data_IF_038673110094
#
_entry.id   IF_038673110094
#
_cell.length_a   1.000
_cell.length_b   1.000
_cell.length_c   1.000
_cell.angle_alpha   90.00
_cell.angle_beta   90.00
_cell.angle_gamma   90.00
#
_symmetry.space_group_name_H-M   'P 1'
#
loop_
_entity.id
_entity.type
_entity.pdbx_description
1 polymer ?
#
# COMPACT_ATOMS: atom_id res chain seq x y z
N UNK A 1 12.82 -30.19 25.94
CA UNK A 1 12.31 -28.52 25.74
C UNK A 1 11.27 -27.96 25.69
N UNK A 2 10.03 -27.74 26.57
CA UNK A 2 9.18 -27.44 26.41
C UNK A 2 9.42 -26.16 25.18
N UNK A 3 7.86 -26.18 24.24
CA UNK A 3 7.65 -24.63 23.93
C UNK A 3 7.66 -23.90 24.75
N UNK A 4 8.38 -22.47 24.32
CA UNK A 4 7.83 -21.28 25.38
C UNK A 4 6.61 -20.86 25.41
N UNK A 5 5.78 -20.51 26.26
CA UNK A 5 4.25 -20.06 26.24
C UNK A 5 4.63 -18.27 25.93
N UNK A 6 4.36 -17.81 24.98
CA UNK A 6 4.47 -16.50 24.56
C UNK A 6 4.31 -15.91 23.12
N UNK A 7 4.00 -16.88 22.34
CA UNK A 7 4.02 -16.71 20.75
C UNK A 7 2.79 -16.79 20.15
N UNK A 8 1.65 -16.11 19.41
CA UNK A 8 0.55 -16.63 18.62
C UNK A 8 0.98 -17.27 17.42
N UNK A 9 1.99 -16.69 17.05
CA UNK A 9 2.80 -17.70 15.61
C UNK A 9 4.26 -17.43 15.87
N UNK A 10 4.67 -18.50 16.13
CA UNK A 10 5.96 -18.79 16.78
C UNK A 10 6.50 -19.37 15.23
N UNK A 11 8.14 -18.32 15.03
CA UNK A 11 8.27 -18.86 13.63
C UNK A 11 8.80 -19.85 13.52
N UNK A 12 8.84 -20.83 12.54
CA UNK A 12 9.65 -21.66 12.43
C UNK A 12 10.84 -21.91 12.47
N UNK A 13 11.84 -20.99 12.27
CA UNK A 13 13.53 -20.69 12.44
C UNK A 13 13.96 -20.80 14.33
N UNK A 14 12.80 -20.57 14.66
CA UNK A 14 13.01 -20.54 16.22
C UNK A 14 13.49 -19.29 16.89
N UNK A 15 13.71 -18.06 16.00
CA UNK A 15 14.25 -16.97 16.48
C UNK A 15 13.04 -16.28 17.29
N UNK A 16 12.88 -15.96 18.54
CA UNK A 16 11.89 -15.53 19.24
C UNK A 16 11.63 -14.09 18.71
N UNK A 17 12.39 -13.12 18.32
CA UNK A 17 12.43 -11.94 17.84
C UNK A 17 11.33 -11.85 16.70
N UNK A 18 11.23 -12.78 15.66
CA UNK A 18 10.36 -12.99 14.76
C UNK A 18 8.87 -13.91 14.73
N UNK A 19 8.68 -13.86 16.64
CA UNK A 19 7.61 -14.18 16.64
C UNK A 19 6.84 -13.34 16.40
N UNK A 20 5.30 -13.75 15.91
CA UNK A 20 3.80 -13.26 16.21
C UNK A 20 3.69 -12.73 17.65
N UNK A 21 3.30 -11.71 17.83
CA UNK A 21 2.79 -11.54 19.34
C UNK A 21 1.65 -10.19 19.07
N UNK A 22 0.12 -10.76 19.27
CA UNK A 22 -0.78 -9.55 18.59
C UNK A 22 -1.11 -8.88 20.04
N UNK A 23 -0.66 -7.47 19.67
CA UNK A 23 -0.94 -6.86 20.96
C UNK A 23 -2.50 -6.38 21.58
N UNK A 24 -3.59 -7.05 21.14
CA UNK A 24 -4.71 -6.99 21.54
C UNK A 24 -4.95 -8.07 22.50
N UNK A 25 -3.78 -8.96 22.90
CA UNK A 25 -3.59 -9.87 23.82
C UNK A 25 -2.77 -9.44 25.07
N UNK A 26 -2.19 -7.83 25.06
CA UNK A 26 -2.01 -7.61 26.18
C UNK A 26 -2.69 -6.34 26.84
N UNK A 27 -3.99 -5.53 26.16
CA UNK A 27 -4.91 -5.14 26.42
C UNK A 27 -5.74 -4.66 25.32
N UNK A 28 -6.60 -3.08 25.83
CA UNK A 28 -6.92 -2.67 24.66
C UNK A 28 -6.44 -2.15 23.83
N UNK A 29 -6.51 -1.87 22.28
CA UNK A 29 -5.66 -1.03 21.80
C UNK A 29 -6.60 0.22 21.56
N UNK A 30 -5.38 1.36 21.52
CA UNK A 30 -6.27 2.60 21.07
C UNK A 30 -7.00 2.89 20.19
N UNK A 31 -7.52 4.12 20.17
CA UNK A 31 -8.33 4.69 19.13
C UNK A 31 -7.72 5.17 17.95
N UNK A 32 -8.18 5.03 16.51
CA UNK A 32 -7.33 5.65 15.42
C UNK A 32 -6.56 4.61 14.26
N UNK A 33 -5.75 4.67 13.33
CA UNK A 33 -5.55 4.03 12.51
C UNK A 33 -3.70 4.05 12.49
N UNK A 34 -3.22 3.31 12.07
CA UNK A 34 -1.57 2.87 11.75
C UNK A 34 -2.05 2.25 10.86
N UNK A 35 -0.74 3.12 9.85
CA UNK A 35 -0.20 2.46 8.60
C UNK A 35 0.96 1.56 8.35
N UNK A 36 0.80 0.94 7.83
CA UNK A 36 1.81 -0.08 7.82
C UNK A 36 2.60 -0.31 6.44
N UNK A 37 3.61 0.39 6.34
CA UNK A 37 4.52 0.03 4.99
C UNK A 37 5.35 -0.93 5.14
N UNK A 38 5.72 -1.90 3.98
CA UNK A 38 6.77 -2.86 3.98
C UNK A 38 7.64 -2.83 2.91
N UNK A 39 8.72 -2.19 2.77
CA UNK A 39 9.84 -1.40 1.80
C UNK A 39 10.68 -2.38 1.74
N UNK A 40 10.84 -2.27 -0.32
CA UNK A 40 12.28 -2.23 -0.15
C UNK A 40 12.83 -1.72 -1.67
N UNK A 41 13.69 -0.55 -1.11
CA UNK A 41 14.00 0.53 -2.21
C UNK A 41 13.41 1.30 -2.31
N UNK A 42 12.54 2.02 -1.42
CA UNK A 42 11.49 3.00 -1.68
C UNK A 42 12.15 4.18 -1.81
N UNK A 43 13.50 4.99 -1.00
CA UNK A 43 13.39 5.87 -0.63
C UNK A 43 13.51 7.05 -1.75
N UNK A 44 13.67 6.60 -2.96
CA UNK A 44 12.97 7.87 -3.90
C UNK A 44 11.24 8.29 -3.60
N UNK A 45 10.19 7.26 -3.54
CA UNK A 45 9.26 7.60 -3.59
C UNK A 45 8.67 7.95 -1.78
N UNK A 46 9.41 7.83 -0.95
CA UNK A 46 8.80 8.75 0.53
C UNK A 46 8.94 10.25 0.70
N UNK A 47 9.55 10.72 0.28
CA UNK A 47 9.50 12.32 0.02
C UNK A 47 8.42 12.51 -0.25
N UNK A 48 7.20 12.17 -1.07
CA UNK A 48 5.74 12.23 -1.67
C UNK A 48 4.93 11.59 -0.79
N UNK A 49 5.53 10.03 -0.33
CA UNK A 49 4.63 9.48 0.39
C UNK A 49 4.20 10.08 1.80
N UNK A 50 5.42 9.81 2.75
CA UNK A 50 5.29 9.86 4.24
C UNK A 50 4.75 11.13 4.60
N UNK A 51 4.86 12.29 3.68
CA UNK A 51 4.38 13.30 4.78
C UNK A 51 2.48 13.49 4.50
N UNK A 52 1.68 13.08 3.34
CA UNK A 52 0.78 13.45 3.99
C UNK A 52 -0.02 11.80 4.66
N UNK A 53 0.78 10.92 4.27
CA UNK A 53 0.53 9.83 5.41
C UNK A 53 0.64 10.20 6.89
N UNK A 54 1.38 10.83 7.44
CA UNK A 54 2.15 11.30 8.84
C UNK A 54 1.00 12.31 9.48
N UNK A 55 0.23 12.89 8.23
CA UNK A 55 -1.01 14.03 8.31
C UNK A 55 -2.51 13.61 8.66
N UNK A 56 -2.49 12.06 7.88
CA UNK A 56 -3.47 11.40 7.77
C UNK A 56 -4.23 10.24 9.39
N UNK A 57 -2.89 9.85 9.68
CA UNK A 57 -2.83 8.51 10.97
C UNK A 57 -2.55 8.93 12.01
N UNK A 58 -2.35 8.40 12.70
CA UNK A 58 -1.92 8.61 14.21
C UNK A 58 -0.61 7.89 14.47
N UNK A 59 0.07 7.17 14.10
CA UNK A 59 0.97 6.26 13.42
C UNK A 59 1.67 5.97 12.38
N UNK A 60 2.77 5.57 11.99
CA UNK A 60 3.16 4.94 11.02
C UNK A 60 4.37 3.78 11.34
N UNK A 61 3.90 2.69 10.88
CA UNK A 61 5.14 1.55 11.46
C UNK A 61 5.92 1.22 9.72
N UNK A 62 7.28 1.23 9.56
CA UNK A 62 7.81 1.14 8.76
C UNK A 62 8.59 -0.24 8.71
N UNK A 63 8.65 -1.20 7.52
CA UNK A 63 9.43 -2.38 7.69
C UNK A 63 10.15 -2.26 6.57
N UNK A 64 11.41 -2.57 6.75
CA UNK A 64 12.78 -2.18 5.91
C UNK A 64 12.51 -3.47 5.55
N UNK A 65 12.32 -4.29 4.48
CA UNK A 65 12.89 -5.31 4.02
C UNK A 65 14.30 -5.73 3.13
N UNK A 66 15.28 -5.50 3.32
CA UNK A 66 16.79 -5.65 3.03
C UNK A 66 16.62 -4.18 1.86
N UNK A 67 16.22 -3.55 1.85
CA UNK A 67 16.65 -2.32 0.74
C UNK A 67 18.60 -1.62 1.35
N UNK A 68 19.27 -1.60 0.19
CA UNK A 68 19.78 -1.16 -0.02
C UNK A 68 20.48 0.70 -0.87
N UNK A 69 19.29 1.39 -0.86
CA UNK A 69 19.49 2.35 -1.50
C UNK A 69 19.16 3.55 0.13
N UNK A 70 19.05 3.33 0.79
CA UNK A 70 18.92 4.00 2.64
C UNK A 70 17.46 4.58 2.76
N UNK A 71 16.43 4.05 2.26
CA UNK A 71 15.18 3.88 2.91
C UNK A 71 14.67 4.06 4.25
N UNK A 72 15.22 3.10 5.44
CA UNK A 72 15.13 3.43 6.07
C UNK A 72 16.01 4.93 7.06
N UNK A 73 16.78 5.56 6.21
CA UNK A 73 16.89 6.89 6.54
C UNK A 73 16.68 7.76 6.26
N UNK A 74 16.11 7.41 4.49
CA UNK A 74 14.95 8.66 4.30
C UNK A 74 13.77 8.98 5.03
N UNK A 75 13.03 7.55 5.31
CA UNK A 75 12.19 7.34 6.19
C UNK A 75 11.52 8.05 7.06
N UNK A 76 13.12 8.35 8.19
CA UNK A 76 13.35 8.91 9.50
C UNK A 76 13.30 10.26 9.14
N UNK A 77 14.02 10.53 8.35
CA UNK A 77 14.44 12.49 8.06
C UNK A 77 13.53 12.91 7.85
N UNK A 78 12.79 12.09 6.93
CA UNK A 78 11.29 12.89 6.44
C UNK A 78 10.00 13.39 7.28
N UNK A 79 10.11 11.71 8.21
CA UNK A 79 9.51 11.91 9.22
C UNK A 79 9.98 13.22 10.38
N UNK A 80 11.31 13.35 10.54
CA UNK A 80 11.63 14.46 11.37
C UNK A 80 11.80 15.85 10.55
N UNK A 81 11.49 15.77 9.29
CA UNK A 81 11.27 17.36 8.50
C UNK A 81 9.74 17.90 9.18
N UNK A 82 8.95 16.58 8.87
CA UNK A 82 7.53 16.88 9.11
C UNK A 82 7.50 17.03 10.91
N UNK A 83 8.15 17.35 11.54
CA UNK A 83 7.87 16.36 12.82
C UNK A 83 7.19 15.98 13.77
N UNK A 84 7.30 14.79 12.91
CA UNK A 84 6.58 13.52 13.30
C UNK A 84 7.61 12.09 13.88
N UNK A 85 8.40 12.59 14.26
CA UNK A 85 9.90 11.49 14.33
C UNK A 85 9.22 10.49 15.75
N UNK A 86 8.06 11.16 16.53
CA UNK A 86 7.52 10.10 17.33
C UNK A 86 6.32 9.32 17.29
N UNK A 87 6.13 9.47 15.94
CA UNK A 87 4.95 9.19 15.77
C UNK A 87 5.44 8.11 14.35
N UNK A 88 6.09 7.43 14.15
CA UNK A 88 6.75 6.86 13.27
C UNK A 88 7.67 5.20 13.93
N UNK A 89 7.75 3.89 13.29
CA UNK A 89 8.26 3.19 14.20
C UNK A 89 8.93 2.66 12.61
N UNK A 90 10.32 2.62 12.61
CA UNK A 90 11.07 1.83 11.22
C UNK A 90 11.76 0.83 11.90
N UNK A 91 11.71 -0.43 11.30
CA UNK A 91 12.47 -1.74 12.20
C UNK A 91 12.61 -2.43 10.80
N UNK A 92 13.61 -3.44 11.11
CA UNK A 92 14.21 -4.08 10.14
C UNK A 92 13.57 -5.73 10.44
N UNK A 93 13.51 -6.15 8.67
CA UNK A 93 12.98 -7.52 8.82
C UNK A 93 14.44 -8.13 7.42
N UNK A 94 15.13 -8.65 7.91
CA UNK A 94 16.01 -9.09 7.70
C UNK A 94 16.60 -10.44 7.15
N UNK A 95 14.88 -10.77 6.37
CA UNK A 95 14.53 -12.13 5.65
C UNK A 95 14.44 -11.94 4.57
N UNK A 96 14.77 -12.97 3.19
CA UNK A 96 14.46 -12.54 2.03
C UNK A 96 12.94 -13.61 2.23
N UNK A 97 11.75 -12.68 1.50
CA UNK A 97 10.88 -13.40 1.74
C UNK A 97 10.02 -13.91 0.27
N UNK A 98 9.71 -14.90 0.61
CA UNK A 98 9.30 -15.80 -1.10
C UNK A 98 8.36 -14.30 -1.43
N UNK A 99 8.11 -14.49 -2.80
CA UNK A 99 7.75 -13.30 -3.97
C UNK A 99 6.09 -14.06 -4.07
N UNK A 100 4.86 -14.10 -4.64
CA UNK A 100 3.62 -13.97 -4.58
C UNK A 100 3.79 -15.00 -5.97
N UNK A 101 2.90 -16.32 -6.23
CA UNK A 101 3.30 -17.62 -6.81
C UNK A 101 4.15 -18.33 -6.68
N UNK A 102 4.75 -19.58 -6.95
CA UNK A 102 5.48 -20.12 -7.05
C UNK A 102 6.40 -20.55 -5.52
N UNK A 103 7.18 -19.43 -5.43
CA UNK A 103 7.62 -19.14 -4.08
C UNK A 103 6.74 -18.91 -3.05
N UNK A 104 6.07 -18.60 -2.62
CA UNK A 104 4.83 -17.92 -1.98
C UNK A 104 4.32 -19.76 -1.62
N UNK A 105 3.81 -20.52 -3.04
CA UNK A 105 3.12 -21.52 -2.65
C UNK A 105 3.95 -22.47 -1.74
N UNK A 106 5.10 -22.85 -2.15
CA UNK A 106 6.52 -23.92 -1.66
C UNK A 106 6.69 -23.60 0.00
N UNK A 107 6.77 -21.87 0.24
CA UNK A 107 7.11 -21.52 1.62
C UNK A 107 6.22 -21.62 2.63
N UNK A 108 6.35 -22.12 3.80
CA UNK A 108 5.49 -22.65 4.91
C UNK A 108 4.77 -20.95 5.32
N UNK A 109 3.80 -21.21 5.86
CA UNK A 109 3.20 -20.38 6.40
C UNK A 109 3.55 -19.63 7.76
N UNK A 110 4.73 -20.34 8.39
CA UNK A 110 5.18 -20.42 9.80
C UNK A 110 6.42 -19.91 9.75
N UNK A 111 6.94 -19.94 8.59
CA UNK A 111 8.56 -19.33 7.96
C UNK A 111 8.73 -18.24 7.84
N UNK A 112 9.79 -17.46 8.99
CA UNK A 112 10.48 -16.23 8.31
C UNK A 112 10.43 -15.86 6.75
N UNK A 113 10.41 -16.29 5.91
CA UNK A 113 10.64 -16.20 4.62
C UNK A 113 9.26 -16.48 4.19
N UNK A 114 8.08 -16.72 4.56
CA UNK A 114 6.82 -16.52 3.83
C UNK A 114 6.34 -15.14 4.13
N UNK A 115 5.70 -14.58 3.47
CA UNK A 115 4.82 -13.62 2.96
C UNK A 115 4.16 -13.53 4.35
N UNK A 116 3.39 -14.52 4.40
CA UNK A 116 2.32 -14.48 5.33
C UNK A 116 2.34 -14.26 6.39
N UNK A 117 3.37 -14.96 6.95
CA UNK A 117 4.60 -14.72 8.44
C UNK A 117 5.33 -13.43 8.18
N UNK A 118 5.59 -12.76 7.39
CA UNK A 118 5.84 -11.42 7.37
C UNK A 118 5.31 -10.31 7.24
N UNK A 119 4.28 -10.53 6.68
CA UNK A 119 2.36 -9.86 6.93
C UNK A 119 2.25 -9.44 8.56
N UNK A 120 2.03 -10.91 8.86
CA UNK A 120 1.50 -11.09 9.74
C UNK A 120 2.31 -10.56 11.33
N UNK A 121 3.70 -10.49 11.66
CA UNK A 121 4.93 -9.72 12.15
C UNK A 121 4.51 -8.36 11.80
N UNK A 122 5.07 -7.86 10.77
CA UNK A 122 4.95 -6.47 10.64
C UNK A 122 3.41 -5.81 11.06
N UNK A 123 2.44 -6.51 11.03
CA UNK A 123 1.13 -5.58 11.62
C UNK A 123 0.95 -5.98 13.34
N UNK A 124 1.83 -7.28 13.64
CA UNK A 124 1.44 -7.13 14.84
C UNK A 124 2.55 -5.87 15.76
N UNK A 125 2.88 -5.00 14.94
CA UNK A 125 3.96 -3.62 15.81
C UNK A 125 2.88 -2.87 15.49
N UNK A 126 1.25 -2.69 14.97
CA UNK A 126 0.08 -1.99 15.20
C UNK A 126 -0.04 -1.25 16.56
N UNK A 127 -0.67 -0.68 17.11
CA UNK A 127 -1.02 -0.38 18.45
C UNK A 127 -2.42 0.37 18.59
N UNK A 128 -3.11 0.58 17.24
CA UNK A 128 -4.51 1.47 17.60
C UNK A 128 -5.10 0.07 16.75
N UNK A 129 -6.58 0.53 17.01
CA UNK A 129 -8.07 -0.48 16.97
C UNK A 129 -8.05 -0.75 15.19
N UNK A 130 -6.92 0.37 14.65
CA UNK A 130 -7.16 -0.25 12.74
C UNK A 130 -5.79 -0.28 12.52
N UNK A 131 -5.49 -1.01 11.18
CA UNK A 131 -4.42 -0.90 10.94
C UNK A 131 -4.67 -1.08 9.14
N UNK A 132 -3.89 -0.13 8.30
CA UNK A 132 -3.95 0.11 7.04
C UNK A 132 -2.72 -0.29 6.25
N UNK A 133 -2.68 -1.12 5.57
CA UNK A 133 -2.01 -1.52 4.41
C UNK A 133 -1.65 -0.61 3.46
N UNK A 134 -0.16 -0.05 3.51
CA UNK A 134 0.07 0.84 2.39
C UNK A 134 1.40 0.34 1.71
N UNK A 135 1.44 0.90 0.44
CA UNK A 135 2.37 0.39 -0.75
C UNK A 135 3.33 1.59 -0.60
N UNK A 136 4.77 1.60 -0.60
CA UNK A 136 5.99 2.56 -0.70
C UNK A 136 5.63 3.49 -1.81
N UNK A 137 5.30 3.09 -3.27
CA UNK A 137 4.75 4.10 -4.32
C UNK A 137 3.27 4.97 -4.00
N UNK A 138 2.49 4.68 -3.58
CA UNK A 138 1.07 5.16 -3.12
C UNK A 138 1.12 6.82 -2.36
N UNK A 139 0.54 7.66 -3.17
CA UNK A 139 0.76 8.90 -2.27
C UNK A 139 -0.70 9.32 -2.51
N UNK A 140 -0.88 10.22 -1.39
CA UNK A 140 -2.28 10.74 -1.24
C UNK A 140 -2.46 11.87 -1.23
N UNK A 141 -3.16 11.93 -1.85
CA UNK A 141 -4.16 13.34 -2.15
C UNK A 141 -4.29 14.23 -0.77
N UNK A 142 -4.12 15.58 -1.25
CA UNK A 142 -4.75 16.59 -0.23
C UNK A 142 -6.38 15.82 0.66
N UNK A 143 -6.95 15.67 -0.11
CA UNK A 143 -8.65 15.12 0.30
C UNK A 143 -8.37 13.96 0.93
N UNK A 144 -7.56 13.18 0.19
CA UNK A 144 -6.95 11.78 0.69
C UNK A 144 -6.25 12.08 2.14
N UNK A 145 -5.89 12.71 2.64
CA UNK A 145 -5.60 13.23 3.71
C UNK A 145 -6.55 13.94 4.67
N UNK A 146 -7.36 14.29 4.39
CA UNK A 146 -8.45 14.89 5.23
C UNK A 146 -9.67 13.75 5.27
N UNK A 147 -9.93 12.80 4.22
CA UNK A 147 -10.75 11.65 4.57
C UNK A 147 -10.42 10.60 5.65
N UNK A 148 -9.07 10.55 5.47
CA UNK A 148 -8.40 9.10 6.51
C UNK A 148 -8.22 10.13 7.94
N UNK A 149 -8.32 11.08 7.92
CA UNK A 149 -8.04 11.27 9.23
C UNK A 149 -9.63 11.84 9.90
N UNK A 150 -10.65 12.46 8.77
CA UNK A 150 -11.63 11.84 9.40
C UNK A 150 -12.45 10.44 9.71
N UNK A 151 -12.10 9.47 8.50
CA UNK A 151 -12.49 7.84 9.53
C UNK A 151 -11.75 7.54 10.25
N UNK A 152 -10.31 8.04 10.60
CA UNK A 152 -10.16 7.67 11.73
C UNK A 152 -11.07 7.21 13.07
N UNK A 153 -11.53 8.57 13.49
CA UNK A 153 -12.70 8.59 14.54
C UNK A 153 -14.03 8.03 14.02
N UNK A 154 -14.45 8.05 13.14
CA UNK A 154 -15.38 7.03 12.39
C UNK A 154 -15.21 5.73 12.56
N UNK A 155 -14.31 4.85 12.88
CA UNK A 155 -14.12 3.99 11.99
C UNK A 155 -14.14 2.67 13.65
N UNK A 156 -14.14 3.63 14.69
CA UNK A 156 -13.94 3.33 16.12
C UNK A 156 -15.73 2.23 16.37
N UNK A 157 -15.45 0.87 17.12
CA UNK A 157 -16.52 -0.14 17.13
C UNK A 157 -17.31 -0.04 15.86
N UNK A 158 -16.74 -0.13 14.17
CA UNK A 158 -17.78 0.05 12.94
C UNK A 158 -17.26 -1.46 12.80
N UNK A 159 -16.23 -2.24 12.95
CA UNK A 159 -16.29 -3.33 12.59
C UNK A 159 -16.32 -3.11 10.92
N UNK A 160 -15.86 -2.35 9.90
CA UNK A 160 -15.84 -1.71 9.01
C UNK A 160 -14.18 -2.53 7.94
N UNK A 161 -14.50 -2.50 7.12
CA UNK A 161 -13.40 -2.78 6.81
C UNK A 161 -13.47 -1.62 5.24
N UNK A 162 -12.41 -0.63 4.98
CA UNK A 162 -12.21 0.43 3.79
C UNK A 162 -11.41 -0.23 2.60
N UNK A 163 -12.47 0.02 1.50
CA UNK A 163 -11.67 -0.34 0.16
C UNK A 163 -11.20 1.27 -0.63
N UNK A 164 -9.87 1.40 -0.77
CA UNK A 164 -9.37 3.00 -0.61
C UNK A 164 -9.10 2.34 -2.70
N UNK A 165 -10.34 3.29 -3.70
CA UNK A 165 -9.87 3.27 -5.18
C UNK A 165 -8.36 3.66 -5.27
N UNK A 166 -7.06 3.50 -6.25
CA UNK A 166 -6.16 3.92 -6.72
C UNK A 166 -6.03 4.43 -8.01
N UNK A 167 -5.46 5.23 -8.37
CA UNK A 167 -5.28 5.45 -9.69
C UNK A 167 -3.40 5.59 -10.13
N UNK A 168 -3.35 4.86 -11.27
CA UNK A 168 -1.97 4.75 -11.44
C UNK A 168 -1.53 6.03 -12.04
N UNK A 169 -0.49 6.63 -11.77
CA UNK A 169 0.28 7.99 -11.77
C UNK A 169 1.80 7.19 -12.60
N UNK A 170 1.73 7.33 -13.92
CA UNK A 170 3.24 7.47 -15.30
C UNK A 170 3.60 8.97 -15.32
N UNK A 171 4.95 8.50 -14.28
CA UNK A 171 5.56 9.72 -14.45
C UNK A 171 6.80 9.82 -15.86
N UNK A 172 6.81 10.81 -16.51
CA UNK A 172 7.39 11.10 -18.06
C UNK A 172 8.70 11.76 -17.26
N UNK A 173 8.03 13.17 -16.66
CA UNK A 173 9.48 13.60 -16.15
C UNK A 173 9.11 14.21 -15.01
N UNK A 174 9.71 15.29 -14.33
CA UNK A 174 9.96 16.17 -12.79
C UNK A 174 8.30 17.06 -13.73
N UNK A 175 8.20 17.64 -15.02
CA UNK A 175 6.66 18.06 -15.04
C UNK A 175 5.90 17.60 -15.82
N UNK A 176 5.63 16.29 -15.88
CA UNK A 176 4.86 15.42 -17.19
C UNK A 176 4.05 14.31 -16.55
N UNK A 177 3.18 14.01 -16.50
CA UNK A 177 3.03 12.58 -15.99
C UNK A 177 1.54 12.12 -16.77
N UNK A 178 0.76 10.92 -16.64
CA UNK A 178 -0.16 10.37 -16.65
C UNK A 178 -0.60 9.56 -16.00
N UNK A 179 -2.39 10.06 -15.72
CA UNK A 179 -2.79 9.45 -14.99
C UNK A 179 -4.04 8.45 -15.54
N UNK A 180 -4.25 7.47 -15.07
CA UNK A 180 -4.50 6.38 -15.91
C UNK A 180 -5.84 6.37 -15.15
N UNK A 181 -7.35 6.18 -15.59
CA UNK A 181 -9.10 6.59 -14.76
C UNK A 181 -9.66 5.59 -15.80
N UNK A 182 -8.96 4.96 -16.79
CA UNK A 182 -9.77 3.92 -17.51
C UNK A 182 -10.05 2.68 -16.89
N UNK A 183 -8.97 2.05 -15.52
CA UNK A 183 -9.15 1.21 -14.95
C UNK A 183 -9.64 1.16 -13.27
N UNK A 184 -9.88 0.36 -12.66
CA UNK A 184 -10.53 0.21 -11.56
C UNK A 184 -9.82 -0.64 -10.38
N UNK A 185 -9.20 0.23 -9.75
CA UNK A 185 -8.22 -0.81 -8.93
C UNK A 185 -8.73 -0.62 -7.43
N UNK A 186 -9.92 -1.42 -6.76
CA UNK A 186 -10.42 -1.00 -5.32
C UNK A 186 -10.31 -2.77 -4.99
N UNK A 187 -9.16 -2.52 -3.77
CA UNK A 187 -9.06 -3.24 -2.69
C UNK A 187 -9.39 -2.60 -1.51
N UNK A 188 -9.65 -3.48 -0.07
CA UNK A 188 -9.67 -3.33 1.06
C UNK A 188 -7.98 -2.68 1.56
N UNK A 189 -7.90 -2.21 2.30
CA UNK A 189 -6.53 -1.50 2.60
C UNK A 189 -6.54 -1.39 4.02
N UNK A 190 -7.47 -0.89 4.65
CA UNK A 190 -7.90 -0.28 6.20
C UNK A 190 -8.52 -1.74 6.81
N UNK A 191 -7.96 -1.95 7.67
CA UNK A 191 -8.80 -2.99 8.57
C UNK A 191 -8.76 -2.95 10.06
N UNK A 192 -10.14 -3.67 11.08
CA UNK A 192 -9.63 -3.86 12.19
C UNK A 192 -8.84 -4.17 12.84
N UNK A 193 -8.28 -4.41 13.80
CA UNK A 193 -6.87 -5.32 14.73
C UNK A 193 -7.90 -6.25 15.45
N UNK A 194 -7.84 -7.36 15.09
CA UNK A 194 -8.04 -8.21 16.03
C UNK A 194 -7.94 -9.68 15.40
N UNK A 195 -8.45 -11.13 15.87
CA UNK A 195 -8.40 -12.21 15.51
C UNK A 195 -8.97 -12.59 14.59
N UNK A 196 -9.93 -12.38 13.89
CA UNK A 196 -10.56 -12.36 12.73
C UNK A 196 -9.95 -11.71 11.64
N UNK A 197 -9.19 -10.67 11.49
CA UNK A 197 -8.36 -9.62 10.49
C UNK A 197 -7.06 -9.90 9.86
N UNK A 198 -6.42 -11.49 10.70
CA UNK A 198 -5.12 -11.92 10.25
C UNK A 198 -4.65 -12.19 9.22
N UNK A 199 -3.26 -12.17 8.34
CA UNK A 199 -2.98 -12.48 6.98
C UNK A 199 -3.26 -14.01 7.31
N UNK A 200 -3.70 -14.95 6.16
CA UNK A 200 -3.88 -16.36 5.87
C UNK A 200 -3.02 -16.64 4.83
N UNK A 201 -2.82 -17.82 4.58
CA UNK A 201 -1.99 -18.45 3.21
C UNK A 201 -3.08 -19.01 2.12
N UNK A 202 -3.05 -18.35 1.26
CA UNK A 202 -3.58 -18.69 -0.22
C UNK A 202 -2.94 -19.22 -0.84
N UNK A 203 -3.49 -19.21 -2.13
CA UNK A 203 -2.39 -20.16 -3.21
C UNK A 203 -0.76 -19.70 -2.94
N UNK A 204 -1.38 -18.50 -3.87
CA UNK A 204 -0.32 -17.59 -4.63
C UNK A 204 0.06 -16.34 -4.15
N UNK A 205 -0.71 -15.85 -2.84
CA UNK A 205 -0.10 -15.13 -2.13
C UNK A 205 -1.10 -14.86 -0.78
N UNK A 206 -1.16 -13.81 0.05
CA UNK A 206 -1.47 -13.84 1.42
C UNK A 206 -2.39 -12.80 1.09
N UNK A 207 -3.69 -13.36 2.08
CA UNK A 207 -5.10 -12.91 2.33
C UNK A 207 -5.40 -12.33 3.24
N UNK A 208 -5.97 -11.37 3.38
CA UNK A 208 -6.25 -10.95 5.33
C UNK A 208 -8.10 -11.40 4.99
N UNK A 209 -8.42 -12.64 6.22
CA UNK A 209 -9.35 -13.17 6.11
C UNK A 209 -10.47 -11.47 6.96
N UNK A 210 -12.28 -11.89 6.54
CA UNK A 210 -12.32 -11.21 7.66
C UNK A 210 -13.67 -12.02 7.25
N UNK A 211 -14.69 -11.42 8.43
CA UNK A 211 -15.97 -11.58 8.11
C UNK A 211 -17.18 -11.66 6.96
N UNK A 212 -17.79 -12.41 6.55
CA UNK A 212 -19.24 -12.32 5.66
C UNK A 212 -20.11 -10.99 6.21
N UNK A 213 -20.00 -11.08 7.32
CA UNK A 213 -20.92 -9.97 8.18
C UNK A 213 -20.40 -8.30 8.24
N UNK A 214 -18.94 -8.22 7.84
CA UNK A 214 -18.08 -6.99 7.66
C UNK A 214 -18.19 -6.01 7.16
N UNK A 215 -18.69 -4.94 7.68
CA UNK A 215 -19.49 -3.65 6.74
C UNK A 215 -17.92 -3.37 5.58
N UNK A 216 -18.78 -3.11 4.33
CA UNK A 216 -17.96 -2.50 3.61
C UNK A 216 -18.04 -1.40 3.08
N UNK A 217 -16.93 -0.17 3.48
CA UNK A 217 -16.97 0.98 2.74
C UNK A 217 -15.98 1.04 1.47
N UNK A 218 -16.01 1.49 1.04
CA UNK A 218 -15.57 2.01 -0.39
C UNK A 218 -15.47 3.50 -0.35
N UNK A 219 -14.20 4.09 -0.25
CA UNK A 219 -13.79 5.82 -0.46
C UNK A 219 -13.50 6.29 -1.58
N UNK A 220 -14.06 7.17 -1.26
CA UNK A 220 -14.36 8.18 -2.74
C UNK A 220 -13.03 8.25 -3.64
N UNK A 221 -13.01 7.70 -5.36
CA UNK A 221 -11.74 7.94 -5.96
C UNK A 221 -10.96 9.15 -6.07
N UNK A 222 -9.71 9.56 -6.13
CA UNK A 222 -8.62 10.15 -6.10
C UNK A 222 -7.91 10.71 -4.77
N UNK A 223 -8.47 9.91 -3.96
CA UNK A 223 -7.81 9.81 -2.69
C UNK A 223 -6.32 9.52 -2.75
N UNK A 224 -5.25 8.47 -3.35
CA UNK A 224 -4.38 8.87 -3.58
C UNK A 224 -4.06 7.86 -5.54
N UNK A 225 -2.77 7.92 -6.07
CA UNK A 225 -2.47 7.63 -6.81
C UNK A 225 -1.00 6.55 -6.68
N UNK A 226 -0.79 6.01 -7.42
CA UNK A 226 0.17 4.85 -7.68
C UNK A 226 1.55 5.13 -8.41
N UNK A 227 2.50 5.75 -7.90
CA UNK A 227 3.70 6.63 -8.79
C UNK A 227 4.19 5.06 -9.90
N UNK A 228 4.23 5.39 -10.90
CA UNK A 228 5.16 4.53 -11.98
C UNK A 228 6.00 5.38 -12.72
N UNK A 229 7.29 5.12 -12.40
CA UNK A 229 8.53 5.82 -13.04
C UNK A 229 8.63 5.59 -14.51
N UNK A 230 8.83 6.44 -15.69
CA UNK A 230 8.84 5.75 -16.90
C UNK A 230 10.23 5.63 -17.25
N UNK A 231 11.31 6.70 -16.50
CA UNK A 231 12.67 6.62 -16.64
C UNK A 231 13.46 5.19 -15.88
N UNK A 232 12.38 4.63 -14.47
CA UNK A 232 13.06 3.44 -14.07
C UNK A 232 12.53 2.18 -14.94
N UNK A 233 13.63 1.07 -14.81
CA UNK A 233 13.32 -0.15 -15.32
C UNK A 233 12.18 -1.05 -14.64
N UNK A 234 10.98 -0.29 -14.05
CA UNK A 234 9.97 -1.07 -13.24
C UNK A 234 9.61 -2.35 -14.07
N UNK A 235 9.66 -2.63 -15.37
CA UNK A 235 9.30 -3.77 -15.93
C UNK A 235 10.86 -4.90 -16.09
N UNK A 236 12.02 -4.52 -15.42
CA UNK A 236 13.09 -5.39 -16.23
C UNK A 236 12.69 -6.84 -14.54
N UNK A 237 11.99 -7.04 -14.15
CA UNK A 237 11.62 -8.31 -13.43
C UNK A 237 10.18 -9.36 -14.33
N UNK A 238 10.16 -8.94 -15.50
CA UNK A 238 9.26 -9.13 -16.50
C UNK A 238 9.93 -10.17 -17.57
N UNK A 239 10.32 -11.67 -16.77
CA UNK A 239 10.61 -12.35 -18.16
C UNK A 239 9.54 -12.65 -18.74
N UNK A 240 9.86 -13.14 -19.98
CA UNK A 240 9.05 -13.42 -21.07
C UNK A 240 7.37 -13.43 -21.37
N UNK A 241 6.50 -13.21 -21.28
CA UNK A 241 5.35 -13.16 -21.46
C UNK A 241 4.71 -14.93 -21.60
N UNK A 242 4.37 -15.14 -20.38
CA UNK A 242 3.64 -16.29 -20.23
C UNK A 242 2.29 -15.44 -18.89
N UNK A 243 1.97 -14.88 -20.08
CA UNK A 243 0.47 -14.40 -20.26
C UNK A 243 -0.77 -15.71 -20.26
N UNK A 244 -0.95 -15.78 -18.93
CA UNK A 244 -2.39 -16.81 -18.98
C UNK A 244 -3.49 -15.67 -19.24
N UNK A 245 -3.64 -15.89 -20.27
CA UNK A 245 -4.98 -15.14 -20.81
C UNK A 245 -6.46 -14.64 -19.88
N UNK A 246 -6.31 -15.34 -19.37
CA UNK A 246 -7.55 -15.51 -18.52
C UNK A 246 -6.68 -14.75 -17.03
N UNK A 247 -5.72 -14.40 -16.45
CA UNK A 247 -5.86 -14.27 -15.09
C UNK A 247 -4.96 -12.81 -14.37
N UNK A 248 -4.83 -11.96 -15.04
CA UNK A 248 -4.29 -10.87 -14.49
C UNK A 248 -4.89 -9.61 -15.79
N UNK A 249 -5.85 -8.79 -15.70
CA UNK A 249 -6.55 -7.92 -15.98
C UNK A 249 -5.87 -6.96 -15.99
N UNK A 250 -5.22 -6.57 -14.58
CA UNK A 250 -4.80 -5.47 -14.14
C UNK A 250 -3.55 -5.23 -15.01
N UNK A 251 -2.56 -6.19 -15.07
CA UNK A 251 -0.97 -6.23 -15.69
C UNK A 251 -1.37 -6.20 -17.30
N UNK A 252 -2.27 -6.60 -17.75
CA UNK A 252 -2.54 -6.34 -18.95
C UNK A 252 -2.41 -4.59 -19.38
N UNK A 253 -3.65 -4.00 -18.96
CA UNK A 253 -3.58 -2.70 -18.43
C UNK A 253 -1.99 -1.98 -18.19
N UNK A 254 -1.89 -2.57 -17.51
CA UNK A 254 -0.57 -1.88 -17.00
C UNK A 254 0.78 -1.79 -18.15
N UNK A 255 0.68 -3.21 -18.72
CA UNK A 255 1.64 -3.13 -19.76
C UNK A 255 1.67 -2.39 -21.00
N UNK A 256 -0.06 -2.32 -21.25
CA UNK A 256 -0.66 -1.67 -22.54
C UNK A 256 -0.31 0.33 -22.26
N UNK A 257 -0.36 0.80 -20.64
CA UNK A 257 -0.20 2.01 -20.88
C UNK A 257 1.79 2.20 -20.85
N UNK A 258 1.96 1.52 -20.22
CA UNK A 258 3.84 1.56 -19.91
C UNK A 258 3.82 1.30 -21.23
N UNK A 259 4.10 0.41 -22.09
CA UNK A 259 3.94 0.35 -24.20
C UNK A 259 3.16 1.56 -24.58
N UNK A 260 2.39 1.99 -24.58
CA UNK A 260 2.25 3.47 -25.39
C UNK A 260 2.88 4.53 -25.02
N UNK A 261 2.94 4.72 -23.46
CA UNK A 261 3.95 5.69 -23.49
C UNK A 261 5.19 5.58 -23.94
N UNK A 262 5.91 4.53 -23.81
CA UNK A 262 7.22 4.42 -24.17
C UNK A 262 7.23 4.75 -25.89
N UNK A 263 6.19 4.11 -26.86
CA UNK A 263 6.14 4.49 -28.19
C UNK A 263 5.54 6.28 -28.39
N UNK A 264 5.49 6.99 -27.07
CA UNK A 264 4.97 8.23 -27.60
C UNK A 264 3.44 8.24 -28.06
N UNK A 265 2.47 7.54 -27.94
CA UNK A 265 0.98 6.93 -27.99
C UNK A 265 0.43 7.15 -26.46
N UNK A 266 0.94 7.47 -25.47
CA UNK A 266 0.19 7.54 -24.54
C UNK A 266 -1.49 7.90 -24.79
N UNK A 267 -1.96 8.97 -25.60
CA UNK A 267 -3.01 9.70 -25.99
C UNK A 267 -4.10 8.93 -26.60
N UNK A 268 -3.62 7.69 -27.45
CA UNK A 268 -4.26 7.11 -27.93
C UNK A 268 -4.69 5.73 -26.96
N UNK A 269 -4.65 5.95 -25.91
CA UNK A 269 -4.51 4.97 -24.86
C UNK A 269 -6.17 5.19 -24.01
N UNK A 270 -7.69 4.84 -24.05
CA UNK A 270 -9.12 5.16 -23.75
C UNK A 270 -8.19 5.26 -22.45
N UNK A 271 -9.15 6.32 -21.25
CA UNK A 271 -8.46 6.83 -20.15
C UNK A 271 -7.35 7.07 -19.54
N UNK A 272 -6.53 7.55 -19.99
CA UNK A 272 -5.41 8.22 -20.14
C UNK A 272 -5.51 9.49 -20.07
N UNK A 273 -4.64 10.00 -19.25
CA UNK A 273 -4.99 11.39 -18.92
C UNK A 273 -3.66 12.44 -18.97
N UNK A 274 -3.09 12.80 -19.59
CA UNK A 274 -1.35 13.63 -19.81
C UNK A 274 -1.98 14.90 -19.20
N UNK A 275 -0.83 15.16 -17.92
CA UNK A 275 -1.05 16.12 -16.83
C UNK A 275 0.57 16.79 -17.17
N UNK A 276 0.38 18.11 -17.11
CA UNK A 276 1.73 19.01 -16.97
C UNK A 276 1.67 20.27 -16.04
N UNK A 277 2.53 19.72 -15.08
CA UNK A 277 2.52 20.86 -13.57
C UNK A 277 3.34 22.44 -14.19
N UNK A 278 2.83 23.25 -13.80
CA UNK A 278 3.51 24.28 -13.64
C UNK A 278 5.11 24.51 -13.35
N UNK A 279 5.90 25.70 -14.26
CA UNK A 279 7.31 25.21 -13.78
C UNK A 279 7.90 25.47 -12.48
N UNK A 280 8.90 25.06 -12.17
CA UNK A 280 8.99 24.63 -10.92
C UNK A 280 8.59 24.02 -9.99
N UNK A 281 7.19 23.30 -10.35
CA UNK A 281 6.79 22.41 -9.54
C UNK A 281 6.65 20.71 -9.74
N UNK A 282 6.97 19.97 -9.04
CA UNK A 282 7.06 19.00 -9.14
C UNK A 282 5.87 17.95 -9.73
N UNK A 283 5.60 17.29 -11.28
CA UNK A 283 4.07 17.14 -11.52
C UNK A 283 4.00 15.68 -10.30
N UNK A 284 3.82 15.59 -9.21
CA UNK A 284 3.52 14.24 -8.28
C UNK A 284 2.94 15.09 -7.01
N UNK A 285 3.29 16.55 -6.86
CA UNK A 285 2.60 17.57 -5.77
C UNK A 285 1.66 18.92 -6.86
N UNK A 286 1.72 18.39 -7.80
CA UNK A 286 0.79 19.43 -8.56
C UNK A 286 -0.59 18.28 -8.43
N UNK A 287 -0.36 17.09 -9.41
CA UNK A 287 -1.93 16.01 -9.57
C UNK A 287 -1.92 15.95 -8.24
N UNK A 288 -1.28 15.65 -7.01
CA UNK A 288 -1.79 15.31 -5.72
C UNK A 288 -2.33 16.30 -4.89
N UNK A 289 -2.16 17.80 -5.22
CA UNK A 289 -1.62 19.07 -3.93
C UNK A 289 -3.35 20.17 -4.67
N UNK A 290 -3.52 19.87 -6.24
CA UNK A 290 -4.12 20.79 -7.23
C UNK A 290 -4.75 20.55 -8.44
N UNK A 291 -4.39 19.48 -9.09
CA UNK A 291 -4.99 18.70 -10.18
C UNK A 291 -6.13 17.80 -9.51
N UNK A 292 -6.29 17.03 -9.19
CA UNK A 292 -7.17 15.95 -8.19
C UNK A 292 -7.84 16.63 -7.39
N UNK A 293 -7.76 17.26 -6.56
CA UNK A 293 -8.73 18.16 -5.99
C UNK A 293 -9.46 19.07 -6.49
N UNK A 294 -9.24 19.77 -7.53
CA UNK A 294 -10.25 20.18 -8.52
C UNK A 294 -10.62 19.38 -9.43
N UNK A 295 -10.48 18.59 -9.73
CA UNK A 295 -11.11 17.70 -10.61
C UNK A 295 -12.58 17.57 -10.39
N UNK A 296 -13.50 17.69 -11.88
CA UNK A 296 -14.89 17.10 -11.30
C UNK A 296 -15.09 16.26 -10.57
N UNK A 297 -16.42 15.68 -10.03
CA UNK A 297 -16.76 14.59 -9.51
C UNK A 297 -18.02 13.92 -10.43
N UNK A 298 -18.30 12.79 -10.70
CA UNK A 298 -17.49 11.55 -10.37
C UNK A 298 -16.08 11.54 -11.40
N UNK A 299 -14.98 11.39 -10.50
CA UNK A 299 -13.52 11.42 -11.30
C UNK A 299 -13.89 10.63 -12.41
N UNK A 300 -14.52 9.15 -12.51
CA UNK A 300 -14.84 8.20 -13.50
C UNK A 300 -16.16 8.15 -13.97
N UNK A 301 -16.24 9.14 -14.87
CA UNK A 301 -17.58 8.50 -15.50
C UNK A 301 -17.94 7.10 -16.08
N UNK A 302 -18.67 6.08 -15.40
CA UNK A 302 -18.47 4.76 -16.30
C UNK A 302 -20.01 5.05 -16.44
N UNK A 303 -20.66 4.37 -17.78
CA UNK A 303 -21.76 3.83 -18.07
C UNK A 303 -22.16 2.49 -17.64
N UNK A 304 -22.63 2.57 -16.88
CA UNK A 304 -23.70 1.61 -16.18
C UNK A 304 -23.46 0.77 -15.26
N UNK A 305 -24.47 0.22 -14.06
CA UNK A 305 -24.33 -0.39 -12.80
C UNK A 305 -23.09 -0.70 -12.59
N UNK A 306 -23.01 -0.09 -10.91
CA UNK A 306 -22.58 -0.38 -9.64
C UNK A 306 -23.37 -2.12 -9.40
N UNK A 307 -22.81 -2.89 -9.67
CA UNK A 307 -23.31 -4.48 -8.53
C UNK A 307 -22.38 -4.44 -7.83
N UNK A 308 -23.22 -3.99 -6.46
CA UNK A 308 -22.44 -4.14 -5.39
C UNK A 308 -22.14 -5.73 -4.77
#
# INVERSE_FOLDING_TARGET
MSPVRGADIACLEGDPAYDVRWPWKDGALSPGLTCVFRLKNEAHNLPWVLPPMLEAVQHVVIVDNLSDDGTPEVAQEVANECGAGDRITVTSYPHRVSRAGSEHLATRPDSVHSLTHFYNWSFSHVRTAYSMKWDGDMVLTREGVSILRDLSWQLEDSNAIVAVPRHPLSVESEQVAWLDLGFRFLEPWIYPMGPEFTFVKAFEWEVREFPESTTRLVAPEGLCVELKWLDRDEFAHWSDMDFDTSRAPRKRREWQVYSALRDGRGHEVPGLHRIESPPGVHVVDHVTRTWLPRAERPLVRRKGRLEV
#
